data_IF_694945557637
#
_entry.id   IF_694945557637
#
_cell.length_a   1.000
_cell.length_b   1.000
_cell.length_c   1.000
_cell.angle_alpha   90.00
_cell.angle_beta   90.00
_cell.angle_gamma   90.00
#
_symmetry.space_group_name_H-M   'P 1'
#
loop_
_entity.id
_entity.type
_entity.pdbx_description
1 polymer ?
#
# COMPACT_ATOMS: atom_id res chain seq x y z
N UNK A 1 -6.00 -9.28 -0.40
CA UNK A 1 -5.86 -7.91 0.72
C UNK A 1 -7.00 -7.25 0.76
N UNK A 2 -6.94 -6.39 1.81
CA UNK A 2 -7.93 -5.74 2.64
C UNK A 2 -6.76 -4.09 2.31
N UNK A 3 -7.30 -3.30 2.26
CA UNK A 3 -7.08 -2.04 2.18
C UNK A 3 -7.80 -1.09 2.57
N UNK A 4 -7.65 -0.05 3.51
CA UNK A 4 -8.38 1.32 4.14
C UNK A 4 -7.75 2.27 3.40
N UNK A 5 -8.51 3.38 2.82
CA UNK A 5 -8.17 4.53 2.50
C UNK A 5 -8.46 5.67 2.99
N UNK A 6 -8.24 6.16 3.65
CA UNK A 6 -8.68 7.78 4.57
C UNK A 6 -8.35 8.87 3.96
N UNK A 7 -9.34 9.14 3.97
CA UNK A 7 -9.38 11.23 2.98
C UNK A 7 -9.95 12.46 3.36
N UNK A 8 -9.19 13.25 3.54
CA UNK A 8 -10.00 14.20 4.50
C UNK A 8 -10.22 14.87 3.11
N UNK A 9 -11.87 15.52 3.70
CA UNK A 9 -12.64 16.61 3.21
C UNK A 9 -12.33 18.19 3.50
N UNK A 10 -11.35 18.39 3.58
CA UNK A 10 -11.06 19.57 3.36
C UNK A 10 -9.84 19.57 1.61
N UNK A 11 -9.92 20.39 1.74
CA UNK A 11 -9.24 20.82 0.33
C UNK A 11 -9.72 19.44 -1.03
N UNK A 12 -11.04 19.34 -1.26
CA UNK A 12 -11.22 18.40 -1.64
C UNK A 12 -11.24 18.25 -3.28
N UNK A 13 -11.07 19.71 -3.63
CA UNK A 13 -10.62 19.75 -5.26
C UNK A 13 -9.44 18.62 -5.46
N UNK A 14 -8.03 19.02 -4.31
CA UNK A 14 -7.27 17.96 -4.53
C UNK A 14 -7.28 16.57 -4.49
N UNK A 15 -8.24 16.05 -2.77
CA UNK A 15 -8.34 15.19 -2.35
C UNK A 15 -8.83 13.83 -2.70
N UNK A 16 -10.01 14.27 -3.69
CA UNK A 16 -10.95 13.47 -4.82
C UNK A 16 -10.11 13.24 -6.38
N UNK A 17 -9.11 13.99 -6.28
CA UNK A 17 -8.16 12.98 -7.42
C UNK A 17 -7.27 12.39 -6.84
N UNK A 18 -6.78 12.68 -5.86
CA UNK A 18 -5.67 11.59 -4.97
C UNK A 18 -6.76 10.14 -4.90
N UNK A 19 -7.86 10.27 -3.87
CA UNK A 19 -8.58 9.34 -3.69
C UNK A 19 -9.22 8.24 -5.08
N UNK A 20 -9.42 8.93 -6.34
CA UNK A 20 -9.40 8.41 -7.68
C UNK A 20 -8.29 7.61 -8.08
N UNK A 21 -6.96 8.47 -7.66
CA UNK A 21 -6.08 7.72 -8.15
C UNK A 21 -5.38 6.61 -7.21
N UNK A 22 -5.58 6.76 -5.97
CA UNK A 22 -5.30 5.66 -5.04
C UNK A 22 -6.41 4.15 -5.40
N UNK A 23 -7.29 4.66 -5.51
CA UNK A 23 -8.47 3.45 -5.89
C UNK A 23 -8.40 3.07 -7.07
N UNK A 24 -8.00 3.27 -8.63
CA UNK A 24 -7.49 3.47 -9.74
C UNK A 24 -6.08 1.92 -9.14
N UNK A 25 -5.25 2.75 -8.65
CA UNK A 25 -4.07 2.21 -8.13
C UNK A 25 -3.97 0.67 -7.39
N UNK A 26 -5.28 0.50 -6.32
CA UNK A 26 -5.11 -0.33 -5.97
C UNK A 26 -5.85 -1.59 -7.11
N UNK A 27 -6.77 -1.30 -7.71
CA UNK A 27 -7.65 -2.13 -8.88
C UNK A 27 -6.48 -2.65 -9.62
N UNK A 28 -5.36 -1.99 -10.47
CA UNK A 28 -4.48 -2.50 -11.18
C UNK A 28 -3.65 -3.29 -10.68
N UNK A 29 -3.52 -3.00 -9.21
CA UNK A 29 -2.29 -4.15 -8.01
C UNK A 29 -3.21 -5.34 -7.94
N UNK A 30 -4.70 -5.72 -8.35
CA UNK A 30 -5.64 -6.82 -8.15
C UNK A 30 -5.95 -6.91 -6.43
N UNK A 31 -6.30 -5.30 -6.31
CA UNK A 31 -7.24 -5.67 -5.39
C UNK A 31 -9.15 -5.86 -6.10
N UNK A 32 -9.35 -6.53 -5.31
CA UNK A 32 -11.22 -6.77 -5.40
C UNK A 32 -11.81 -5.39 -5.02
N UNK A 33 -12.44 -4.51 -5.61
CA UNK A 33 -13.65 -3.68 -4.61
C UNK A 33 -13.82 -3.82 -3.79
N UNK A 34 -14.37 -4.99 -3.23
CA UNK A 34 -15.32 -5.02 -1.87
C UNK A 34 -14.22 -5.43 -0.75
N UNK A 35 -13.04 -4.88 -1.00
CA UNK A 35 -11.56 -5.62 0.02
C UNK A 35 -10.61 -3.62 -0.18
N UNK A 36 -11.50 -2.74 -0.41
CA UNK A 36 -11.70 -1.50 -0.81
C UNK A 36 -12.29 -0.86 0.53
N UNK A 37 -11.84 -0.19 1.57
CA UNK A 37 -12.82 0.60 2.30
C UNK A 37 -12.30 2.38 2.24
N UNK A 38 -13.48 3.00 2.21
CA UNK A 38 -13.45 4.40 2.23
C UNK A 38 -13.81 5.45 3.32
N UNK A 39 -12.61 5.86 4.04
CA UNK A 39 -13.72 6.78 5.05
C UNK A 39 -12.86 8.06 4.97
N UNK A 40 -14.04 8.70 5.12
CA UNK A 40 -13.89 10.64 4.83
C UNK A 40 -14.15 11.14 6.15
N UNK A 41 -12.71 11.93 6.52
CA UNK A 41 -12.62 12.57 7.34
C UNK A 41 -12.35 14.42 7.49
N UNK A 42 -12.62 14.95 8.02
CA UNK A 42 -12.81 16.43 7.70
C UNK A 42 -12.14 17.38 7.57
N UNK A 43 -10.67 16.74 8.10
CA UNK A 43 -9.59 17.15 7.91
C UNK A 43 -8.17 16.28 7.89
N UNK A 44 -7.12 16.61 7.09
CA UNK A 44 -5.64 16.28 7.71
C UNK A 44 -5.45 15.65 9.03
N UNK A 45 -5.91 16.73 10.05
CA UNK A 45 -5.54 16.46 11.19
C UNK A 45 -6.15 15.62 12.22
N UNK A 46 -7.37 15.11 11.34
CA UNK A 46 -8.12 13.56 11.41
C UNK A 46 -7.38 12.26 11.15
N UNK A 47 -7.34 12.13 10.25
CA UNK A 47 -6.01 10.92 9.76
C UNK A 47 -5.30 10.35 10.23
N UNK A 48 -4.64 10.69 11.53
CA UNK A 48 -4.02 9.69 11.82
C UNK A 48 -4.90 8.96 13.27
N UNK A 49 -5.73 9.64 13.75
CA UNK A 49 -6.91 8.59 14.92
C UNK A 49 -7.61 7.51 13.93
N UNK A 50 -8.08 8.67 12.84
CA UNK A 50 -8.96 7.16 12.06
C UNK A 50 -7.83 6.40 11.06
N UNK A 51 -6.79 6.68 11.34
CA UNK A 51 -5.94 5.49 10.26
C UNK A 51 -5.65 4.52 11.93
N UNK A 52 -5.26 5.09 13.10
CA UNK A 52 -5.00 3.67 14.32
C UNK A 52 -6.34 3.42 14.50
N UNK A 53 -7.56 4.00 14.43
CA UNK A 53 -8.53 2.99 14.51
C UNK A 53 -9.01 1.61 13.83
N UNK A 54 -8.82 2.07 12.24
CA UNK A 54 -9.01 1.04 11.31
C UNK A 54 -7.90 0.18 11.98
N UNK A 55 -6.69 0.49 12.13
CA UNK A 55 -5.24 -0.44 11.99
C UNK A 55 -5.69 -1.26 13.08
N UNK A 56 -6.60 -0.70 14.51
CA UNK A 56 -6.51 -1.95 15.36
C UNK A 56 -7.65 -2.59 15.19
N UNK A 57 -8.63 -2.34 14.19
CA UNK A 57 -9.30 -3.69 13.91
C UNK A 57 -9.30 -4.88 13.42
N UNK A 58 -7.48 -4.69 13.18
CA UNK A 58 -7.32 -5.82 12.42
C UNK A 58 -7.47 -6.71 11.33
N UNK A 59 -8.16 -5.55 10.48
CA UNK A 59 -8.99 -6.33 9.29
C UNK A 59 -8.26 -5.87 7.72
N UNK A 60 -7.10 -5.12 7.94
CA UNK A 60 -6.73 -4.42 6.89
C UNK A 60 -4.93 -4.78 6.46
N UNK A 61 -4.76 -4.63 5.40
CA UNK A 61 -3.55 -5.36 5.30
C UNK A 61 -2.56 -4.34 5.45
N UNK A 62 -2.88 -3.15 4.46
CA UNK A 62 -2.82 -1.97 4.63
C UNK A 62 -3.54 -0.70 4.90
N UNK A 63 -2.75 0.72 5.16
CA UNK A 63 -3.90 1.79 5.36
C UNK A 63 -3.33 2.95 4.51
N UNK A 64 -4.29 3.56 3.55
CA UNK A 64 -4.24 4.97 2.81
C UNK A 64 -4.13 6.19 3.13
N UNK A 65 -3.35 6.74 3.53
CA UNK A 65 -3.65 8.39 4.29
C UNK A 65 -3.48 9.40 3.35
N UNK A 66 -4.82 9.52 2.83
CA UNK A 66 -4.69 11.11 1.66
C UNK A 66 -5.03 12.27 2.26
N UNK A 67 -4.29 13.17 1.66
CA UNK A 67 -4.85 14.59 2.30
C UNK A 67 -4.15 15.65 1.36
N UNK A 68 -5.00 16.93 1.31
CA UNK A 68 -3.61 18.31 1.55
C UNK A 68 -3.72 19.70 2.39
N UNK A 69 -2.70 19.44 2.52
CA UNK A 69 -2.30 20.60 3.53
C UNK A 69 -1.72 21.82 2.44
N UNK A 70 -2.28 23.25 2.24
CA UNK A 70 -1.47 24.09 1.71
C UNK A 70 -0.81 25.37 2.59
N UNK A 71 0.23 26.20 2.54
CA UNK A 71 0.41 27.02 3.64
C UNK A 71 -0.38 28.14 3.24
N UNK A 72 -0.54 28.75 4.25
CA UNK A 72 -1.23 29.86 4.26
C UNK A 72 -0.16 31.18 5.45
N UNK A 73 -0.70 32.12 5.20
CA UNK A 73 -0.13 33.40 6.02
C UNK A 73 0.44 32.94 7.55
N UNK A 74 -0.02 32.51 8.56
CA UNK A 74 0.29 31.66 9.64
C UNK A 74 1.18 30.00 9.89
N UNK A 75 1.76 29.82 11.39
CA UNK A 75 2.74 29.06 11.47
C UNK A 75 1.85 27.77 11.46
N UNK A 76 0.15 27.88 11.29
CA UNK A 76 -0.66 27.31 12.10
C UNK A 76 -0.32 25.53 10.62
N UNK A 77 0.18 25.77 9.60
CA UNK A 77 0.45 24.56 8.71
C UNK A 77 1.23 23.72 9.05
N UNK A 78 2.50 24.62 9.86
CA UNK A 78 3.78 23.92 10.23
C UNK A 78 3.16 22.84 11.44
N UNK A 79 2.68 23.36 12.32
CA UNK A 79 2.14 22.80 13.32
C UNK A 79 0.96 21.40 13.01
N UNK A 80 0.27 21.56 12.38
CA UNK A 80 -0.43 20.46 11.30
C UNK A 80 0.05 19.27 10.44
N UNK A 81 1.26 20.40 9.94
CA UNK A 81 1.83 19.25 9.16
C UNK A 81 2.95 17.83 9.97
N UNK A 82 3.50 18.62 11.04
CA UNK A 82 4.09 17.90 11.90
C UNK A 82 3.61 16.88 12.72
N UNK A 83 2.09 17.13 13.34
CA UNK A 83 1.39 16.60 14.29
C UNK A 83 1.08 15.28 13.12
N UNK A 84 0.24 15.61 11.80
CA UNK A 84 -0.09 14.80 10.82
C UNK A 84 0.62 13.61 10.64
N UNK A 85 1.95 14.08 10.07
CA UNK A 85 3.00 13.09 9.95
C UNK A 85 3.44 12.34 10.61
N UNK A 86 4.21 12.80 12.03
CA UNK A 86 3.92 11.97 13.01
C UNK A 86 3.00 11.42 13.74
N UNK A 87 1.84 11.30 13.43
CA UNK A 87 1.05 10.48 14.22
C UNK A 87 0.81 9.17 13.14
N UNK A 88 0.80 9.42 11.74
CA UNK A 88 0.87 8.50 10.42
C UNK A 88 1.50 7.49 11.18
N UNK A 89 3.27 8.13 11.42
CA UNK A 89 4.07 7.41 11.45
C UNK A 89 4.01 6.32 12.62
N UNK A 90 3.48 6.67 13.85
CA UNK A 90 3.90 6.27 15.31
C UNK A 90 2.71 5.55 15.06
N UNK A 91 1.33 5.77 14.56
CA UNK A 91 0.06 4.73 14.44
C UNK A 91 0.66 3.33 13.78
N UNK A 92 1.65 3.72 12.73
CA UNK A 92 1.94 2.78 11.39
C UNK A 92 2.97 1.76 12.74
N UNK A 93 3.65 2.30 13.46
CA UNK A 93 4.54 1.81 14.37
C UNK A 93 3.76 0.83 15.38
N UNK A 94 3.46 1.67 16.10
CA UNK A 94 2.27 0.89 17.18
C UNK A 94 1.44 -0.36 16.48
N UNK A 95 1.19 -0.48 15.51
CA UNK A 95 -0.22 -1.21 15.39
C UNK A 95 0.75 -2.06 14.46
N UNK A 96 1.59 -1.85 13.92
CA UNK A 96 2.37 -2.80 12.87
C UNK A 96 1.78 -3.12 11.45
N UNK A 97 1.08 -2.48 11.24
CA UNK A 97 -0.21 -2.19 9.88
C UNK A 97 0.56 -1.60 8.67
N UNK A 98 1.05 -1.39 7.71
CA UNK A 98 1.67 -0.37 6.88
C UNK A 98 0.63 1.07 6.83
N UNK A 99 1.04 1.97 7.08
CA UNK A 99 0.37 3.28 6.34
C UNK A 99 1.51 4.25 5.51
N UNK A 100 0.69 4.02 4.18
CA UNK A 100 0.98 5.21 3.14
C UNK A 100 0.88 6.11 3.01
N UNK A 101 1.54 7.10 3.00
CA UNK A 101 1.68 9.01 3.09
C UNK A 101 1.10 9.23 1.67
N UNK A 102 0.13 9.28 1.61
CA UNK A 102 -0.32 10.57 0.41
C UNK A 102 -1.02 11.70 0.85
N UNK A 103 -0.38 12.60 1.91
CA UNK A 103 -0.88 13.70 2.66
C UNK A 103 0.28 14.39 1.33
N UNK A 104 0.01 15.44 0.89
CA UNK A 104 0.46 16.80 0.27
C UNK A 104 0.46 17.57 1.13
N UNK A 105 2.08 18.33 0.77
CA UNK A 105 2.25 19.62 2.10
C UNK A 105 2.99 20.29 1.07
N UNK A 106 2.50 21.06 0.74
CA UNK A 106 2.85 22.47 -0.18
C UNK A 106 2.73 23.81 -0.05
N UNK A 107 3.56 24.36 -0.79
CA UNK A 107 3.71 25.77 -0.42
C UNK A 107 2.36 26.65 -1.22
N UNK A 108 1.83 25.99 -2.52
CA UNK A 108 1.04 26.88 -3.41
C UNK A 108 0.21 25.94 -3.73
N UNK A 109 -1.07 26.24 -4.30
CA UNK A 109 -2.16 25.55 -4.78
C UNK A 109 -1.29 24.88 -6.01
N UNK A 110 -0.94 25.30 -6.79
CA UNK A 110 -0.03 24.79 -8.40
C UNK A 110 0.78 23.49 -7.49
N UNK A 111 1.14 23.69 -7.34
CA UNK A 111 1.84 22.87 -6.39
C UNK A 111 1.14 21.34 -6.40
N UNK A 112 0.05 21.53 -5.52
CA UNK A 112 -0.94 20.35 -5.25
C UNK A 112 -1.69 20.35 -6.12
N UNK A 113 -2.09 20.86 -7.26
CA UNK A 113 -2.59 19.99 -7.95
C UNK A 113 -1.79 19.46 -9.73
N UNK A 114 -0.23 19.98 -9.25
CA UNK A 114 0.30 19.45 -10.14
C UNK A 114 0.72 17.60 -9.48
N UNK A 115 0.94 17.67 -8.13
CA UNK A 115 1.14 16.16 -7.60
C UNK A 115 -0.19 15.48 -7.01
N UNK A 116 -1.71 16.13 -7.56
CA UNK A 116 -2.51 15.75 -8.01
C UNK A 116 -2.53 15.32 -9.19
N UNK A 117 -1.79 14.42 -10.27
CA UNK A 117 -2.02 14.50 -11.34
C UNK A 117 -2.44 15.04 -12.47
N UNK A 118 -1.56 16.65 -12.28
CA UNK A 118 -1.66 17.38 -13.48
C UNK A 118 -0.49 17.22 -14.73
N UNK A 119 0.71 17.17 -13.71
CA UNK A 119 2.22 17.16 -14.47
C UNK A 119 3.20 16.39 -13.76
N UNK A 120 3.22 16.05 -12.65
CA UNK A 120 4.08 15.37 -11.78
C UNK A 120 3.71 13.77 -11.29
N UNK A 121 3.15 13.37 -11.97
CA UNK A 121 2.03 12.35 -11.81
C UNK A 121 1.34 12.18 -10.84
N UNK A 122 0.76 10.97 -9.61
CA UNK A 122 -0.26 11.44 -8.48
C UNK A 122 -0.50 11.12 -7.44
N UNK A 123 0.09 11.92 -6.24
CA UNK A 123 0.55 11.18 -4.81
C UNK A 123 -0.50 9.92 -4.47
N UNK A 124 -1.36 9.90 -4.61
CA UNK A 124 -2.61 8.88 -4.46
C UNK A 124 -2.02 7.58 -5.03
N UNK A 125 -1.64 7.72 -6.58
CA UNK A 125 -1.51 6.27 -6.75
C UNK A 125 -0.19 6.22 -6.19
N UNK A 126 0.58 6.74 -5.74
CA UNK A 126 2.12 6.24 -5.73
C UNK A 126 2.02 5.83 -4.19
N UNK A 127 0.96 6.21 -3.21
CA UNK A 127 0.58 5.90 -2.18
C UNK A 127 -0.18 4.19 -2.33
N UNK A 128 -1.31 4.22 -3.14
CA UNK A 128 -1.32 2.90 -3.12
C UNK A 128 -0.51 1.42 -3.60
N UNK A 129 0.53 1.61 -5.01
CA UNK A 129 1.42 1.64 -4.81
C UNK A 129 1.91 0.85 -3.27
N UNK A 130 2.58 1.70 -2.96
CA UNK A 130 3.57 1.92 -1.64
C UNK A 130 2.53 0.97 -0.68
N UNK A 131 1.22 0.97 -0.49
CA UNK A 131 0.53 0.42 0.49
C UNK A 131 1.00 -1.33 0.08
N UNK A 132 0.24 -1.79 -1.43
CA UNK A 132 0.64 -2.79 -1.63
C UNK A 132 1.71 -3.39 -1.40
N UNK A 133 2.96 -3.26 -2.08
CA UNK A 133 4.24 -3.32 -1.43
C UNK A 133 4.55 -4.18 -0.09
N UNK A 134 4.32 -2.77 0.71
CA UNK A 134 4.46 -2.71 2.45
C UNK A 134 3.36 -4.23 3.10
N UNK A 135 2.48 -4.25 2.07
CA UNK A 135 1.36 -5.03 2.45
C UNK A 135 2.27 -6.39 2.45
N UNK A 136 2.62 -6.76 1.21
CA UNK A 136 3.07 -7.87 0.96
C UNK A 136 4.68 -8.09 1.45
N UNK A 137 5.44 -7.41 1.68
CA UNK A 137 6.30 -7.21 2.22
C UNK A 137 6.48 -7.59 3.67
N UNK A 138 5.74 -7.12 4.72
CA UNK A 138 4.80 -7.59 5.89
C UNK A 138 4.45 -8.84 5.93
N UNK A 139 3.45 -9.69 4.97
CA UNK A 139 3.59 -10.70 4.85
C UNK A 139 5.08 -11.95 4.86
N UNK A 140 5.59 -11.62 3.41
CA UNK A 140 6.72 -12.22 3.35
C UNK A 140 8.03 -12.12 4.53
N UNK A 141 8.39 -11.31 5.58
CA UNK A 141 8.40 -11.30 6.74
C UNK A 141 8.04 -11.81 7.47
N UNK A 142 6.69 -12.69 7.82
CA UNK A 142 6.16 -12.97 8.47
C UNK A 142 6.27 -15.02 7.90
N UNK A 143 6.23 -14.95 7.21
CA UNK A 143 6.55 -16.40 7.12
C UNK A 143 8.10 -16.96 7.56
N UNK A 144 7.82 -17.93 8.37
CA UNK A 144 9.05 -19.09 8.85
C UNK A 144 9.87 -19.13 8.15
N UNK A 145 11.29 -18.71 7.57
CA UNK A 145 11.74 -19.59 7.00
C UNK A 145 11.66 -20.80 6.72
N UNK A 146 11.87 -21.79 7.55
CA UNK A 146 11.28 -22.96 7.44
C UNK A 146 10.36 -23.42 6.45
N UNK A 147 9.31 -22.59 6.34
CA UNK A 147 8.57 -22.69 5.53
C UNK A 147 8.88 -22.54 4.15
N UNK A 148 9.63 -21.43 3.66
CA UNK A 148 10.35 -21.38 2.63
C UNK A 148 11.58 -22.38 2.31
N UNK A 149 11.93 -22.83 3.23
CA UNK A 149 12.70 -24.28 2.57
C UNK A 149 12.53 -25.05 2.25
N UNK A 150 11.39 -25.99 2.42
CA UNK A 150 10.10 -26.88 2.73
C UNK A 150 9.56 -26.63 1.26
N UNK A 151 9.42 -25.55 0.69
CA UNK A 151 8.66 -25.57 -0.80
C UNK A 151 9.78 -25.53 -1.85
N UNK A 152 10.70 -25.26 -1.49
CA UNK A 152 12.18 -25.08 -2.19
C UNK A 152 12.79 -26.66 -2.08
N UNK A 153 12.39 -27.37 -1.63
CA UNK A 153 12.73 -28.80 -1.03
C UNK A 153 12.27 -29.19 -1.88
N UNK A 154 10.62 -29.31 -1.88
CA UNK A 154 9.49 -29.63 -2.96
C UNK A 154 9.61 -29.51 -4.19
N UNK A 155 9.97 -28.64 -4.83
CA UNK A 155 10.48 -27.82 -6.03
C UNK A 155 11.32 -28.85 -6.78
N UNK A 156 12.31 -29.15 -6.05
CA UNK A 156 13.35 -30.02 -6.05
C UNK A 156 13.03 -31.17 -6.25
N UNK A 157 12.33 -31.89 -6.07
CA UNK A 157 12.11 -32.90 -5.74
C UNK A 157 11.41 -33.43 -6.85
N UNK A 158 10.08 -32.02 -7.35
CA UNK A 158 9.34 -33.04 -8.49
C UNK A 158 10.71 -32.48 -9.89
N UNK A 159 11.48 -31.53 -9.86
CA UNK A 159 11.72 -31.12 -10.86
C UNK A 159 12.91 -32.80 -10.92
N UNK A 160 13.24 -33.39 -10.13
CA UNK A 160 14.34 -33.89 -10.09
C UNK A 160 14.03 -35.69 -10.64
N UNK A 161 12.66 -35.77 -10.29
CA UNK A 161 11.18 -37.05 -10.76
C UNK A 161 11.39 -36.60 -11.65
N UNK A 162 11.30 -35.83 -12.65
CA UNK A 162 11.25 -35.83 -14.30
C UNK A 162 12.27 -36.42 -14.89
N UNK A 163 13.32 -35.83 -15.13
CA UNK A 163 14.55 -36.38 -15.25
C UNK A 163 14.93 -37.78 -15.20
N UNK A 164 14.88 -38.27 -14.17
CA UNK A 164 14.99 -39.87 -14.27
C UNK A 164 14.08 -40.91 -14.59
N UNK A 165 12.94 -40.42 -15.07
CA UNK A 165 11.63 -41.03 -15.93
C UNK A 165 12.11 -40.96 -17.48
N UNK A 166 12.46 -40.01 -17.95
CA UNK A 166 13.11 -39.83 -19.48
C UNK A 166 14.10 -40.65 -19.52
N UNK A 167 15.27 -40.84 -18.87
CA UNK A 167 16.13 -41.76 -18.94
C UNK A 167 16.08 -43.07 -19.26
N UNK A 168 14.64 -43.60 -18.34
CA UNK A 168 14.55 -45.09 -18.37
C UNK A 168 13.62 -45.49 -19.70
N UNK A 169 13.30 -44.57 -20.53
CA UNK A 169 12.51 -44.50 -22.08
C UNK A 169 13.51 -44.81 -23.60
N UNK A 170 15.03 -44.39 -23.10
CA UNK A 170 15.69 -44.65 -23.97
C UNK A 170 16.83 -45.53 -24.11
N UNK A 171 16.53 -46.67 -23.49
CA UNK A 171 17.12 -47.98 -23.58
C UNK A 171 16.50 -49.22 -24.24
N UNK A 172 15.36 -49.37 -24.66
CA UNK A 172 14.70 -50.33 -25.21
C UNK A 172 14.32 -49.54 -26.71
N UNK A 173 15.99 -49.51 -27.56
CA UNK A 173 15.67 -49.98 -29.08
C UNK A 173 16.60 -50.14 -29.61
N UNK A 174 17.22 -51.33 -29.38
CA UNK A 174 18.25 -52.31 -30.52
C UNK A 174 18.14 -53.78 -30.19
N UNK A 175 17.73 -54.37 -30.63
CA UNK A 175 17.66 -56.05 -31.20
C UNK A 175 16.97 -56.42 -31.90
N UNK A 176 16.83 -56.30 -33.16
CA UNK A 176 16.83 -57.23 -34.58
C UNK A 176 16.72 -56.31 -35.47
#
# INVERSE_FOLDING_TARGET
MRFGIIVSRFNEFITDRLLRSAYDGLLRSGAAEKSIEIVRVPGSFEIPTAARTLAETGKYDAIICLGCLLRGDTAHYDVIVNEVTRGIGQSAQETGVPHAFGVLTCDTLEQAIDRAGLKMGNKGFEAALAAVEMANLRKAIRIPQSAVADTAASVRRTAGNSKTKLRSRGTRRKKH
#
